data_IF_823832980755
#
_entry.id   IF_823832980755
#
_cell.length_a   1.000
_cell.length_b   1.000
_cell.length_c   1.000
_cell.angle_alpha   90.00
_cell.angle_beta   90.00
_cell.angle_gamma   90.00
#
_symmetry.space_group_name_H-M   'P 1'
#
loop_
_entity.id
_entity.type
_entity.pdbx_description
1 polymer ?
#
# COMPACT_ATOMS: atom_id res chain seq x y z
N UNK A 1 -14.52 18.47 82.92
CA UNK A 1 -14.47 19.44 82.21
C UNK A 1 -14.70 18.69 80.81
N UNK A 2 -16.21 18.57 80.29
CA UNK A 2 -16.61 17.50 79.24
C UNK A 2 -16.33 18.48 77.84
N UNK A 3 -15.98 18.13 76.76
CA UNK A 3 -16.07 18.29 75.41
C UNK A 3 -16.49 17.21 75.08
N UNK A 4 -17.88 17.68 74.23
CA UNK A 4 -18.67 17.09 73.28
C UNK A 4 -18.26 17.02 72.19
N UNK A 5 -17.79 16.10 71.37
CA UNK A 5 -17.71 16.15 70.22
C UNK A 5 -18.73 15.86 69.22
N UNK A 6 -19.08 16.80 68.18
CA UNK A 6 -20.16 17.03 67.08
C UNK A 6 -19.88 16.27 65.84
N UNK A 7 -20.00 15.12 65.16
CA UNK A 7 -19.70 14.29 64.29
C UNK A 7 -20.73 14.90 62.88
N UNK A 8 -20.66 15.89 62.22
CA UNK A 8 -21.10 15.75 60.81
C UNK A 8 -21.09 15.22 59.94
N UNK A 9 -22.35 14.06 59.27
CA UNK A 9 -21.61 13.02 58.59
C UNK A 9 -22.31 13.76 56.95
N UNK A 10 -21.11 13.44 56.51
CA UNK A 10 -21.38 14.11 55.05
C UNK A 10 -22.25 13.69 54.23
N UNK A 11 -23.85 13.84 53.36
CA UNK A 11 -24.54 13.68 52.69
C UNK A 11 -23.90 12.98 51.35
N UNK A 12 -23.95 11.65 50.81
CA UNK A 12 -24.12 10.99 49.78
C UNK A 12 -25.05 11.32 48.41
N UNK A 13 -24.01 12.18 48.06
CA UNK A 13 -24.31 12.76 46.45
C UNK A 13 -24.23 11.99 45.57
N UNK A 14 -25.53 11.51 44.76
CA UNK A 14 -25.69 10.53 44.00
C UNK A 14 -24.49 10.38 42.40
N UNK A 15 -24.03 9.73 42.88
CA UNK A 15 -22.92 9.60 41.34
C UNK A 15 -23.92 8.79 39.91
N UNK A 16 -24.32 9.75 39.23
CA UNK A 16 -25.01 9.53 38.38
C UNK A 16 -24.14 8.39 36.97
N UNK A 17 -24.30 7.62 37.02
CA UNK A 17 -23.58 6.42 35.86
C UNK A 17 -23.70 6.69 34.88
N UNK A 18 -22.99 7.34 33.87
CA UNK A 18 -23.04 7.42 32.80
C UNK A 18 -22.48 6.35 31.65
N UNK A 19 -23.12 5.34 31.57
CA UNK A 19 -22.47 4.02 30.80
C UNK A 19 -22.55 4.85 29.37
N UNK A 20 -21.24 5.22 29.62
CA UNK A 20 -20.89 4.91 27.33
C UNK A 20 -20.95 3.40 27.15
N UNK A 21 -22.20 3.68 26.33
CA UNK A 21 -22.68 2.75 25.16
C UNK A 21 -21.07 2.79 24.44
N UNK A 22 -20.04 2.05 24.63
CA UNK A 22 -18.99 1.86 23.35
C UNK A 22 -19.78 0.76 22.52
N UNK A 23 -19.93 1.36 21.44
CA UNK A 23 -20.67 0.90 20.26
C UNK A 23 -19.56 -0.63 19.85
N UNK A 24 -19.73 -1.45 19.87
CA UNK A 24 -19.11 -2.17 19.28
C UNK A 24 -19.03 -2.49 17.87
N UNK A 25 -17.44 -2.10 17.28
CA UNK A 25 -16.71 -2.45 15.74
C UNK A 25 -17.95 -2.97 15.08
N UNK A 26 -18.56 -2.32 13.88
CA UNK A 26 -19.23 -3.22 13.24
C UNK A 26 -18.21 -4.41 12.52
N UNK A 27 -18.50 -5.75 12.51
CA UNK A 27 -17.98 -6.53 12.04
C UNK A 27 -17.74 -6.66 10.52
N UNK A 28 -16.75 -5.87 9.89
CA UNK A 28 -16.01 -5.45 8.61
C UNK A 28 -16.10 -7.15 8.45
N UNK A 29 -16.46 -7.30 6.94
CA UNK A 29 -16.56 -8.69 6.37
C UNK A 29 -15.59 -9.22 6.04
N UNK A 30 -14.84 -10.34 6.06
CA UNK A 30 -13.75 -10.73 5.81
C UNK A 30 -13.25 -10.75 4.67
N UNK A 31 -14.23 -10.42 3.53
CA UNK A 31 -14.29 -10.74 1.91
C UNK A 31 -15.51 -9.62 1.80
N UNK A 32 -14.82 -9.20 0.18
CA UNK A 32 -16.26 -8.34 -0.24
C UNK A 32 -16.17 -8.93 -1.84
N UNK A 33 -17.25 -8.98 -2.38
CA UNK A 33 -17.69 -9.39 -4.02
C UNK A 33 -16.83 -8.71 -4.85
N UNK A 34 -15.80 -9.08 -5.74
CA UNK A 34 -14.62 -8.41 -6.47
C UNK A 34 -15.59 -7.05 -7.55
N UNK A 35 -17.15 -7.16 -7.58
CA UNK A 35 -17.68 -5.97 -8.71
C UNK A 35 -17.95 -5.01 -7.56
N UNK A 36 -18.42 -5.43 -6.38
CA UNK A 36 -18.30 -4.55 -5.40
C UNK A 36 -16.52 -3.51 -4.91
N UNK A 37 -16.20 -4.31 -5.01
CA UNK A 37 -14.52 -4.01 -4.60
C UNK A 37 -13.81 -3.15 -6.01
N UNK A 38 -14.34 -3.27 -7.31
CA UNK A 38 -13.85 -2.59 -8.74
C UNK A 38 -14.69 -1.34 -9.00
N UNK A 39 -15.83 -1.57 -7.95
CA UNK A 39 -16.69 -0.21 -7.96
C UNK A 39 -16.24 0.82 -7.65
N UNK A 40 -15.49 2.02 -8.40
CA UNK A 40 -15.34 2.96 -7.36
C UNK A 40 -15.63 4.14 -6.28
N UNK A 41 -17.03 4.16 -6.87
CA UNK A 41 -18.69 4.67 -5.77
C UNK A 41 -18.59 3.68 -4.73
N UNK A 42 -18.17 2.47 -4.41
CA UNK A 42 -18.49 1.51 -3.36
C UNK A 42 -17.45 1.10 -2.50
N UNK A 43 -16.01 1.18 -2.90
CA UNK A 43 -14.67 0.64 -2.70
C UNK A 43 -13.76 1.84 -3.18
N UNK A 44 -12.82 2.43 -2.05
CA UNK A 44 -11.65 3.08 -2.71
C UNK A 44 -10.92 2.41 -2.33
N UNK A 45 -10.37 1.64 -3.86
CA UNK A 45 -8.87 0.88 -3.88
C UNK A 45 -7.66 1.56 -4.21
N UNK A 46 -6.49 1.25 -3.50
CA UNK A 46 -5.27 1.71 -4.34
C UNK A 46 -5.01 0.82 -5.15
N UNK A 47 -4.64 0.87 -6.62
CA UNK A 47 -3.29 0.32 -7.23
C UNK A 47 -2.08 0.78 -6.40
N UNK A 48 -1.04 -0.08 -6.03
CA UNK A 48 0.57 0.01 -5.49
C UNK A 48 0.84 -0.92 -6.07
N UNK A 49 2.39 -0.01 -6.43
CA UNK A 49 3.89 -0.80 -6.82
C UNK A 49 4.83 -0.14 -5.80
N UNK A 50 5.87 -0.85 -5.80
CA UNK A 50 7.09 -0.25 -4.63
C UNK A 50 8.10 -0.34 -5.80
N UNK A 51 9.55 0.30 -5.35
CA UNK A 51 10.83 0.11 -5.40
C UNK A 51 11.97 -0.32 -4.48
N UNK A 52 12.49 -1.21 -4.70
CA UNK A 52 13.06 -1.51 -3.19
C UNK A 52 14.93 -1.49 -3.86
N UNK A 53 15.61 -1.06 -2.71
CA UNK A 53 17.00 -1.74 -3.09
C UNK A 53 17.54 -2.95 -3.04
N UNK A 54 16.67 -3.72 -2.64
CA UNK A 54 16.97 -5.30 -2.95
C UNK A 54 15.72 -6.27 -2.66
N UNK A 55 15.67 -7.23 -2.95
CA UNK A 55 14.37 -8.05 -2.86
C UNK A 55 14.41 -9.00 -1.65
N UNK A 56 14.68 -8.20 -0.43
CA UNK A 56 15.00 -8.41 0.94
C UNK A 56 15.16 -7.45 1.92
N UNK A 57 13.81 -7.95 2.56
CA UNK A 57 13.62 -6.53 3.44
C UNK A 57 13.97 -6.13 4.67
N UNK A 58 15.22 -7.11 4.87
CA UNK A 58 16.28 -7.35 6.29
C UNK A 58 17.60 -6.37 5.18
N UNK A 59 17.66 -6.70 4.38
CA UNK A 59 19.16 -5.89 3.73
C UNK A 59 18.42 -4.58 2.58
N UNK A 60 17.51 -4.22 2.15
CA UNK A 60 17.54 -3.61 1.62
C UNK A 60 16.47 -2.25 2.06
N UNK A 61 16.02 -1.29 1.28
CA UNK A 61 15.01 0.12 1.33
C UNK A 61 14.39 0.32 0.73
N UNK A 62 12.78 0.90 0.82
CA UNK A 62 12.06 1.04 -0.25
C UNK A 62 12.57 2.56 -0.41
N UNK A 63 12.99 2.61 -2.04
CA UNK A 63 13.08 3.69 -2.57
C UNK A 63 12.26 4.86 -3.42
N UNK A 64 11.12 4.24 -3.51
CA UNK A 64 10.04 4.56 -3.78
C UNK A 64 8.76 3.75 -4.21
N UNK A 65 7.27 4.18 -3.29
CA UNK A 65 6.39 3.45 -3.78
C UNK A 65 5.07 4.22 -4.64
N UNK A 66 4.05 4.35 -5.10
CA UNK A 66 3.62 5.05 -6.01
C UNK A 66 1.85 4.46 -5.92
N UNK A 67 1.11 5.00 -5.49
CA UNK A 67 -0.27 4.62 -5.83
C UNK A 67 -1.50 5.66 -6.58
N UNK A 68 -2.04 4.52 -7.05
CA UNK A 68 -3.26 5.30 -7.97
C UNK A 68 -4.87 4.90 -7.49
N UNK A 69 -5.72 5.56 -7.48
CA UNK A 69 -7.40 5.21 -7.01
C UNK A 69 -7.47 4.69 -8.26
N UNK A 70 -7.64 3.19 -8.26
CA UNK A 70 -8.57 2.62 -9.25
C UNK A 70 -9.67 3.18 -9.57
N UNK A 71 -9.54 2.98 -11.33
CA UNK A 71 -11.21 3.54 -11.81
C UNK A 71 -11.27 5.28 -11.66
N UNK A 72 -10.42 6.21 -11.79
CA UNK A 72 -10.67 7.67 -11.01
C UNK A 72 -9.40 8.05 -12.10
N UNK A 73 -9.47 9.29 -12.44
CA UNK A 73 -8.96 10.17 -13.27
C UNK A 73 -7.56 11.22 -12.00
N UNK A 74 -7.73 10.47 -10.60
CA UNK A 74 -6.83 11.53 -9.67
C UNK A 74 -5.26 10.98 -10.62
N UNK A 75 -4.39 12.23 -9.75
CA UNK A 75 -3.13 12.10 -9.98
C UNK A 75 -2.50 11.10 -8.99
N UNK A 76 -0.95 10.42 -9.46
CA UNK A 76 -0.23 9.15 -9.40
C UNK A 76 -0.08 10.04 -7.69
N UNK A 77 0.23 9.10 -6.64
CA UNK A 77 0.76 9.73 -5.00
C UNK A 77 2.25 8.84 -5.19
N UNK A 78 3.09 9.37 -5.10
CA UNK A 78 4.26 9.06 -5.17
C UNK A 78 5.03 9.80 -3.80
N UNK A 79 5.72 8.66 -3.01
CA UNK A 79 5.99 8.36 -2.13
C UNK A 79 8.28 8.17 -2.52
N UNK A 80 8.64 8.73 -2.60
CA UNK A 80 10.00 8.61 -2.52
C UNK A 80 11.05 9.44 -1.92
N UNK A 81 11.96 8.60 -1.49
CA UNK A 81 13.13 9.14 -0.62
C UNK A 81 13.65 10.37 -1.24
N UNK A 82 13.83 11.01 -0.14
CA UNK A 82 14.49 12.94 0.14
C UNK A 82 16.52 12.55 -0.59
N UNK A 83 17.09 12.26 -1.90
CA UNK A 83 18.62 12.36 -1.75
C UNK A 83 19.55 13.79 -1.29
N UNK A 84 18.62 14.27 -0.70
CA UNK A 84 19.36 15.57 -0.18
C UNK A 84 19.97 15.38 1.41
N UNK A 85 19.05 14.39 1.88
CA UNK A 85 19.52 13.92 3.22
C UNK A 85 20.69 12.68 2.87
N UNK A 86 21.44 12.95 3.46
CA UNK A 86 22.56 11.71 3.83
C UNK A 86 21.85 10.73 4.62
N UNK A 87 21.16 10.50 5.43
CA UNK A 87 20.73 9.35 6.03
C UNK A 87 19.57 8.39 5.61
N UNK A 88 19.99 7.62 4.30
CA UNK A 88 18.70 7.11 3.32
C UNK A 88 17.80 6.38 4.93
N UNK A 89 18.33 5.48 5.75
CA UNK A 89 17.21 5.00 6.69
C UNK A 89 16.37 5.80 7.58
N UNK A 90 16.91 7.30 7.52
CA UNK A 90 15.77 8.26 8.27
C UNK A 90 14.71 8.42 6.82
N UNK A 91 15.63 8.65 5.64
CA UNK A 91 14.42 9.31 4.37
C UNK A 91 13.39 7.94 4.58
N UNK A 92 14.08 6.60 4.35
CA UNK A 92 12.98 5.90 4.37
C UNK A 92 11.68 5.43 5.47
N UNK A 93 12.06 5.59 6.55
CA UNK A 93 11.03 6.17 7.64
C UNK A 93 10.14 7.07 7.34
N UNK A 94 10.46 8.44 7.08
CA UNK A 94 9.95 9.12 6.62
C UNK A 94 8.93 8.75 5.46
N UNK A 95 9.18 8.73 4.44
CA UNK A 95 8.42 8.04 3.14
C UNK A 95 7.48 6.72 4.19
N UNK A 96 7.55 6.16 4.91
CA UNK A 96 7.01 5.02 5.40
C UNK A 96 5.92 5.48 6.07
N UNK A 97 6.06 6.31 6.95
CA UNK A 97 5.01 7.54 7.48
C UNK A 97 4.35 7.62 6.77
N UNK A 98 4.60 8.35 5.53
CA UNK A 98 4.21 8.56 4.60
C UNK A 98 2.55 8.23 3.40
N UNK A 99 3.45 6.65 3.48
CA UNK A 99 2.90 5.87 2.67
C UNK A 99 2.03 4.94 3.47
N UNK A 100 2.67 4.45 5.10
CA UNK A 100 1.51 4.15 6.15
C UNK A 100 0.14 4.78 6.02
N UNK A 101 0.49 6.24 6.17
CA UNK A 101 -1.03 6.65 6.53
C UNK A 101 -1.92 7.12 5.23
N UNK A 102 -1.43 7.37 3.96
CA UNK A 102 -1.95 7.56 3.15
C UNK A 102 -2.78 5.62 2.28
N UNK A 103 -1.86 4.67 2.58
CA UNK A 103 -2.93 3.37 2.87
C UNK A 103 -3.85 3.39 3.91
N UNK A 104 -3.93 4.05 4.80
CA UNK A 104 -5.34 3.64 5.48
C UNK A 104 -6.50 4.80 5.04
N UNK A 105 -6.21 5.49 4.05
CA UNK A 105 -7.60 5.89 3.30
C UNK A 105 -8.36 4.95 1.93
N UNK A 106 -7.81 4.00 2.43
CA UNK A 106 -8.21 2.58 1.50
C UNK A 106 -8.71 1.73 2.04
N UNK A 107 -10.09 1.31 1.55
CA UNK A 107 -10.43 0.03 1.86
C UNK A 107 -10.17 -1.43 1.29
N UNK A 108 -8.91 -1.24 0.28
CA UNK A 108 -8.43 -2.09 -0.32
C UNK A 108 -7.25 -1.81 -1.02
N UNK A 109 -6.40 -3.07 -1.73
CA UNK A 109 -4.76 -3.15 -2.47
C UNK A 109 -5.21 -3.85 -3.51
N UNK A 110 -4.65 -3.06 -4.73
CA UNK A 110 -4.21 -3.69 -6.13
C UNK A 110 -3.09 -3.73 -6.15
N UNK A 111 -2.52 -5.22 -6.25
CA UNK A 111 -0.67 -5.21 -6.75
C UNK A 111 -0.58 -6.73 -7.57
N UNK A 112 0.53 -6.10 -8.17
CA UNK A 112 0.96 -7.66 -9.19
C UNK A 112 2.09 -8.46 -8.27
N UNK A 113 2.18 -9.74 -7.89
CA UNK A 113 3.10 -10.35 -6.95
C UNK A 113 3.26 -9.59 -5.34
N UNK A 114 2.53 -8.63 -4.86
CA UNK A 114 2.44 -7.40 -3.59
C UNK A 114 1.99 -8.46 -2.74
N UNK A 115 1.60 -9.62 -2.64
CA UNK A 115 1.06 -9.78 -1.44
C UNK A 115 1.73 -10.83 -0.65
N UNK A 116 2.81 -11.29 -1.90
CA UNK A 116 4.32 -11.74 -1.60
C UNK A 116 5.47 -11.23 -1.33
N UNK A 117 5.39 -9.94 -2.13
CA UNK A 117 6.34 -9.00 -2.05
C UNK A 117 6.17 -7.32 -1.11
N UNK A 118 5.61 -6.50 -1.74
CA UNK A 118 5.49 -5.27 -1.75
C UNK A 118 4.66 -4.92 -0.45
N UNK A 119 3.60 -5.75 0.03
CA UNK A 119 3.02 -5.78 1.69
C UNK A 119 3.73 -6.03 2.51
N UNK A 120 4.63 -7.67 2.41
CA UNK A 120 5.36 -8.29 3.04
C UNK A 120 6.45 -6.97 3.34
N UNK A 121 6.85 -6.53 2.47
CA UNK A 121 8.32 -5.98 2.52
C UNK A 121 8.03 -4.04 3.47
N UNK A 122 6.85 -3.51 2.71
CA UNK A 122 6.40 -2.05 3.64
C UNK A 122 6.41 -2.56 5.10
N UNK A 123 5.61 -3.73 5.35
CA UNK A 123 5.72 -4.03 7.13
C UNK A 123 6.96 -4.26 7.56
N UNK A 124 7.65 -5.18 6.91
CA UNK A 124 9.00 -5.27 7.58
C UNK A 124 10.05 -3.97 7.62
N UNK A 125 9.74 -2.99 7.05
CA UNK A 125 10.47 -1.46 6.71
C UNK A 125 9.72 -1.17 7.65
N UNK A 126 8.45 -0.81 7.75
CA UNK A 126 7.95 -0.31 9.29
C UNK A 126 8.54 -1.04 10.80
N UNK A 127 7.96 -2.07 11.19
CA UNK A 127 8.44 -2.65 11.95
C UNK A 127 9.63 -2.43 12.45
N UNK A 128 10.97 -2.38 10.99
CA UNK A 128 12.16 -2.16 11.93
C UNK A 128 12.20 -0.55 12.17
N UNK A 129 11.67 0.03 11.26
CA UNK A 129 11.44 1.60 11.88
C UNK A 129 10.85 2.07 13.11
N UNK A 130 10.29 1.30 14.09
CA UNK A 130 9.44 1.29 14.83
C UNK A 130 8.05 1.98 14.26
N UNK A 131 7.72 1.58 13.22
CA UNK A 131 6.40 2.40 13.14
C UNK A 131 5.41 1.32 13.38
N UNK A 132 3.52 1.98 12.60
CA UNK A 132 2.84 0.90 13.23
C UNK A 132 2.46 0.47 11.74
N UNK A 133 2.77 -0.55 11.20
CA UNK A 133 2.37 -1.24 10.30
C UNK A 133 1.27 -0.34 9.44
N UNK A 134 0.37 -0.86 8.43
CA UNK A 134 -0.46 -0.10 7.57
C UNK A 134 -1.26 -1.46 8.35
N UNK A 135 -2.71 -0.85 8.43
CA UNK A 135 -3.59 -2.12 8.87
C UNK A 135 -4.06 -3.20 8.08
N UNK A 136 -4.20 -4.50 8.02
CA UNK A 136 -5.30 -5.33 6.88
C UNK A 136 -6.03 -4.84 6.02
N UNK A 137 -5.90 -4.70 4.77
CA UNK A 137 -6.48 -4.21 3.64
C UNK A 137 -7.02 -5.55 2.82
N UNK A 138 -8.28 -5.48 2.22
CA UNK A 138 -8.48 -6.20 0.96
C UNK A 138 -7.47 -5.95 -0.20
N UNK A 139 -7.23 -7.54 -0.22
CA UNK A 139 -6.09 -7.34 -1.18
C UNK A 139 -6.53 -8.32 -2.74
N UNK A 140 -6.37 -7.80 -3.75
CA UNK A 140 -6.33 -8.62 -5.29
C UNK A 140 -5.11 -8.19 -5.78
N UNK A 141 -4.15 -9.51 -5.51
CA UNK A 141 -2.95 -9.30 -6.02
C UNK A 141 -3.31 -10.49 -7.83
N UNK A 142 -3.46 -9.22 -8.39
CA UNK A 142 -3.42 -10.01 -10.02
C UNK A 142 -2.64 -10.80 -10.51
N UNK A 143 -1.34 -11.34 -10.14
CA UNK A 143 -0.78 -12.62 -10.15
C UNK A 143 -1.00 -13.30 -10.43
N UNK A 144 -1.71 -13.76 -9.62
CA UNK A 144 -2.58 -15.25 -9.07
C UNK A 144 -3.93 -15.53 -9.76
N UNK A 145 -4.51 -14.34 -10.19
CA UNK A 145 -5.39 -14.17 -11.17
C UNK A 145 -5.08 -14.75 -12.68
N UNK A 146 -3.65 -14.45 -12.84
CA UNK A 146 -3.05 -14.23 -14.38
C UNK A 146 -2.46 -15.80 -14.43
N UNK A 147 -1.90 -15.98 -12.90
CA UNK A 147 -1.24 -17.65 -12.91
C UNK A 147 -2.33 -18.45 -12.92
N UNK A 148 -3.54 -18.38 -12.33
CA UNK A 148 -5.07 -19.18 -12.78
C UNK A 148 -5.28 -19.57 -13.98
N UNK A 149 -5.78 -18.20 -14.61
CA UNK A 149 -6.65 -18.20 -15.96
C UNK A 149 -6.29 -18.35 -17.07
N UNK A 150 -4.83 -18.26 -17.13
CA UNK A 150 -4.23 -17.87 -18.76
C UNK A 150 -2.54 -18.73 -18.23
N UNK A 151 -1.92 -19.02 -19.91
CA UNK A 151 -0.71 -19.82 -20.27
C UNK A 151 -0.14 -18.82 -20.66
N UNK A 152 0.53 -17.45 -20.16
CA UNK A 152 1.95 -17.01 -20.59
C UNK A 152 3.26 -17.94 -20.39
N UNK A 153 4.29 -17.57 -21.66
CA UNK A 153 5.48 -17.94 -21.46
C UNK A 153 6.17 -17.13 -20.16
N UNK A 154 6.00 -16.10 -19.58
CA UNK A 154 6.52 -15.26 -18.54
C UNK A 154 5.21 -14.68 -17.82
N UNK A 155 5.24 -14.74 -16.97
CA UNK A 155 4.19 -14.16 -15.74
C UNK A 155 4.68 -12.74 -15.34
N UNK A 156 5.71 -12.27 -15.80
CA UNK A 156 6.33 -10.52 -15.52
C UNK A 156 4.88 -9.66 -15.66
N UNK A 157 4.62 -8.80 -15.17
CA UNK A 157 3.68 -7.66 -15.44
C UNK A 157 4.02 -7.02 -16.95
N UNK A 158 5.54 -6.60 -17.65
CA UNK A 158 5.93 -6.48 -18.61
C UNK A 158 4.84 -7.09 -19.92
N UNK A 159 5.17 -8.74 -19.30
CA UNK A 159 4.84 -10.26 -20.56
C UNK A 159 3.63 -9.43 -20.75
N UNK A 160 2.67 -9.62 -19.56
CA UNK A 160 1.22 -9.35 -19.40
C UNK A 160 0.95 -7.90 -20.21
N UNK A 161 1.56 -6.92 -19.74
CA UNK A 161 1.24 -5.72 -21.23
C UNK A 161 1.33 -6.14 -21.84
N UNK A 162 2.48 -7.28 -22.81
CA UNK A 162 2.74 -7.32 -24.21
C UNK A 162 1.47 -7.88 -24.91
N UNK A 163 0.96 -9.17 -23.95
CA UNK A 163 0.18 -10.02 -24.12
C UNK A 163 -1.08 -9.58 -24.51
N UNK A 164 -1.49 -8.24 -23.15
CA UNK A 164 -2.84 -7.16 -23.37
C UNK A 164 -2.95 -6.31 -24.30
N UNK A 165 -1.84 -6.35 -24.98
CA UNK A 165 -1.20 -4.81 -25.79
C UNK A 165 -1.86 -3.74 -25.36
N UNK A 166 -1.99 -3.73 -24.15
CA UNK A 166 -1.83 -2.40 -23.39
C UNK A 166 -1.16 -1.63 -23.67
N UNK A 167 -1.51 -0.58 -25.14
CA UNK A 167 -0.49 0.54 -25.74
C UNK A 167 -0.99 1.63 -24.66
N UNK A 168 0.02 2.06 -23.99
CA UNK A 168 0.01 3.16 -23.60
C UNK A 168 1.42 3.81 -24.72
N UNK A 169 0.39 4.81 -25.95
CA UNK A 169 1.19 5.65 -26.39
C UNK A 169 2.47 6.70 -25.93
N UNK A 170 2.32 6.57 -25.09
CA UNK A 170 3.20 7.95 -24.04
C UNK A 170 4.09 6.59 -23.53
N UNK A 171 4.15 5.63 -23.09
CA UNK A 171 5.28 4.14 -22.92
C UNK A 171 6.02 3.99 -24.00
N UNK A 172 7.12 4.61 -23.51
CA UNK A 172 8.68 4.21 -24.52
C UNK A 172 8.43 3.09 -25.00
N UNK A 173 9.16 2.85 -26.32
CA UNK A 173 9.29 1.49 -26.00
C UNK A 173 10.21 0.58 -25.91
N UNK A 174 11.35 1.26 -25.71
CA UNK A 174 12.97 1.21 -24.38
C UNK A 174 12.53 1.19 -22.96
N UNK A 175 11.10 0.61 -22.62
CA UNK A 175 11.54 -0.05 -20.86
C UNK A 175 13.11 -0.73 -20.60
N UNK A 176 13.39 0.20 -20.61
CA UNK A 176 14.94 -0.21 -20.14
C UNK A 176 14.74 -1.11 -18.65
N UNK A 177 14.76 -2.40 -18.69
CA UNK A 177 15.07 -2.97 -17.50
C UNK A 177 15.26 -2.14 -15.87
N UNK A 178 14.92 -1.97 -14.95
CA UNK A 178 15.40 -1.45 -13.83
C UNK A 178 16.52 -2.88 -13.63
N UNK A 179 17.66 -2.53 -13.14
CA UNK A 179 18.38 -3.43 -12.55
C UNK A 179 19.25 -2.54 -11.72
N UNK A 180 20.23 -3.37 -10.92
CA UNK A 180 21.48 -3.39 -9.62
C UNK A 180 22.17 -1.36 -9.84
N UNK A 181 22.18 -1.40 -11.15
CA UNK A 181 22.77 -0.37 -11.55
C UNK A 181 21.74 1.22 -10.92
N UNK A 182 20.99 0.96 -11.91
CA UNK A 182 20.31 1.84 -11.12
C UNK A 182 19.39 2.23 -9.63
N UNK A 183 19.66 1.24 -9.04
CA UNK A 183 19.20 1.11 -8.00
C UNK A 183 20.64 1.41 -6.71
N UNK A 184 21.87 1.05 -7.21
CA UNK A 184 22.82 0.92 -6.69
C UNK A 184 23.35 2.86 -7.34
N UNK A 185 23.07 3.49 -8.01
CA UNK A 185 22.76 4.96 -8.43
C UNK A 185 22.24 5.78 -7.47
N UNK A 186 21.18 5.55 -7.07
CA UNK A 186 20.26 5.95 -6.13
C UNK A 186 21.04 5.52 -4.86
N UNK A 187 21.40 4.61 -4.29
CA UNK A 187 21.22 4.44 -3.01
C UNK A 187 23.17 4.62 -2.63
N UNK A 188 24.06 4.95 -3.56
CA UNK A 188 25.44 4.70 -3.15
C UNK A 188 25.78 6.03 -3.65
N UNK A 189 25.01 6.47 -4.97
CA UNK A 189 25.58 8.13 -5.49
C UNK A 189 24.89 8.68 -5.37
N UNK A 190 23.58 8.75 -4.94
CA UNK A 190 22.75 9.57 -4.79
C UNK A 190 22.79 10.50 -6.18
N UNK A 191 21.82 9.43 -7.06
CA UNK A 191 21.90 10.17 -8.00
C UNK A 191 20.18 10.50 -8.61
N UNK A 192 20.48 11.87 -8.57
CA UNK A 192 18.42 12.17 -8.85
C UNK A 192 17.84 11.89 -10.39
N UNK A 193 18.40 11.28 -11.11
CA UNK A 193 18.18 11.22 -12.56
C UNK A 193 17.88 9.45 -12.40
N UNK A 194 18.31 8.67 -11.53
CA UNK A 194 18.17 7.49 -11.77
C UNK A 194 16.61 7.45 -10.30
N UNK A 195 16.88 8.45 -9.76
CA UNK A 195 15.52 8.52 -8.87
C UNK A 195 14.51 8.57 -9.92
N UNK A 196 14.80 9.66 -10.40
CA UNK A 196 13.53 9.90 -11.16
C UNK A 196 12.92 8.65 -12.60
N UNK A 197 13.77 8.26 -13.04
CA UNK A 197 13.66 7.04 -13.59
C UNK A 197 13.00 6.07 -12.78
N UNK A 198 13.46 5.76 -11.91
CA UNK A 198 12.60 4.58 -11.15
C UNK A 198 11.57 4.90 -10.62
N UNK A 199 11.33 6.08 -10.02
CA UNK A 199 9.87 6.93 -10.13
C UNK A 199 8.81 6.49 -11.48
N UNK A 200 9.15 7.63 -12.06
CA UNK A 200 8.88 6.68 -13.86
C UNK A 200 8.35 5.48 -14.04
N UNK A 201 9.48 4.39 -13.88
CA UNK A 201 8.88 3.20 -14.07
C UNK A 201 7.89 2.25 -13.39
N UNK A 202 8.07 3.03 -11.78
CA UNK A 202 7.40 2.57 -10.78
C UNK A 202 5.73 3.19 -11.35
N UNK A 203 5.46 4.38 -11.62
CA UNK A 203 4.43 4.87 -12.34
C UNK A 203 3.53 4.20 -13.02
N UNK A 204 4.69 3.66 -14.32
CA UNK A 204 4.17 2.92 -15.47
C UNK A 204 3.99 1.74 -14.78
N UNK A 205 4.34 0.76 -14.18
CA UNK A 205 4.03 -0.40 -13.54
C UNK A 205 2.19 -0.31 -12.59
N UNK A 206 2.44 0.52 -12.07
CA UNK A 206 0.92 1.04 -11.75
C UNK A 206 -0.19 1.09 -12.99
N UNK A 207 -0.07 1.68 -14.02
CA UNK A 207 -0.51 1.88 -15.03
C UNK A 207 -0.59 0.92 -15.76
N UNK A 208 -0.12 0.17 -16.06
CA UNK A 208 0.18 -1.15 -16.38
C UNK A 208 -0.52 -1.87 -15.85
N UNK A 209 -0.63 -1.84 -14.35
CA UNK A 209 -1.31 -3.55 -13.70
C UNK A 209 -3.03 -2.32 -13.52
N UNK A 210 -3.38 -1.68 -13.41
CA UNK A 210 -4.38 -1.18 -13.62
C UNK A 210 -4.99 -0.76 -14.69
N UNK A 211 -4.97 -1.21 -16.14
CA UNK A 211 -5.48 -1.80 -16.77
C UNK A 211 -4.94 -3.39 -17.49
N UNK A 212 -4.54 -4.26 -16.99
CA UNK A 212 -4.97 -5.35 -16.39
C UNK A 212 -5.76 -5.60 -15.39
N UNK A 213 -5.85 -5.06 -14.53
CA UNK A 213 -7.62 -5.52 -13.73
C UNK A 213 -8.65 -5.45 -14.25
N UNK A 214 -8.50 -4.48 -15.35
CA UNK A 214 -10.09 -3.69 -15.65
C UNK A 214 -10.06 -5.52 -17.20
N UNK A 215 -8.69 -5.65 -17.91
CA UNK A 215 -8.96 -6.84 -18.72
C UNK A 215 -8.93 -7.98 -18.47
N UNK A 216 -8.54 -8.30 -17.32
CA UNK A 216 -9.20 -9.57 -16.17
C UNK A 216 -10.43 -9.69 -15.18
N UNK A 217 -11.18 -8.27 -15.25
CA UNK A 217 -12.37 -8.18 -14.38
C UNK A 217 -12.88 -9.38 -14.55
N UNK A 218 -13.30 -10.10 -15.53
CA UNK A 218 -14.40 -11.69 -15.86
C UNK A 218 -13.75 -12.77 -14.99
N UNK A 219 -12.29 -12.81 -14.65
CA UNK A 219 -11.68 -13.45 -14.27
C UNK A 219 -11.02 -13.60 -13.02
N UNK A 220 -11.35 -12.44 -11.98
CA UNK A 220 -11.19 -12.22 -11.23
C UNK A 220 -11.96 -13.63 -9.90
N UNK A 221 -11.53 -13.71 -8.91
CA UNK A 221 -11.91 -14.61 -7.98
C UNK A 221 -13.72 -13.80 -7.36
N UNK A 222 -14.25 -14.40 -7.57
CA UNK A 222 -15.88 -13.68 -6.75
C UNK A 222 -15.90 -13.47 -5.60
N UNK A 223 -14.53 -13.32 -4.73
CA UNK A 223 -15.17 -12.41 -3.70
C UNK A 223 -13.21 -12.53 -2.82
N UNK A 224 -13.22 -11.13 -2.77
CA UNK A 224 -11.92 -10.36 -2.39
C UNK A 224 -11.75 -10.35 -0.96
N UNK A 225 -10.20 -10.68 -0.66
CA UNK A 225 -10.33 -11.13 1.21
C UNK A 225 -9.12 -10.16 1.53
N UNK A 226 -9.48 -10.03 2.81
CA UNK A 226 -8.62 -9.40 3.91
C UNK A 226 -7.64 -9.99 3.99
N UNK A 227 -6.18 -9.44 3.66
CA UNK A 227 -4.59 -10.07 4.14
C UNK A 227 -3.71 -8.90 5.18
#
# INVERSE_FOLDING_TARGET
MKFEDNEMTPSMENTINTAVIIEKPKKTTKSINSEIFLDPNKTKVAVLDIETSSLKSDFGIIICAVLHTLGTDEKYKVCAIDLANKDLLSEEKALLEVLNTELENYDGVVTYFGSRFDIPFIRTRSLYHGLQPPSKKRSLDLYFTVKRTTNPTSRRLERINDILRISDPDASPDKTRLGMKEWNGVVFNRDSKMLDYIVEHCIADVKILENAVWRFKDFLPERIMRC
#
